data_IF_426997392451
#
_entry.id   IF_426997392451
#
_cell.length_a   1.000
_cell.length_b   1.000
_cell.length_c   1.000
_cell.angle_alpha   90.00
_cell.angle_beta   90.00
_cell.angle_gamma   90.00
#
_symmetry.space_group_name_H-M   'P 1'
#
loop_
_entity.id
_entity.type
_entity.pdbx_description
1 polymer ?
#
# COMPACT_ATOMS: atom_id res chain seq x y z
N UNK A 1 -0.56 24.65 -31.28
CA UNK A 1 -0.85 23.75 -30.71
C UNK A 1 -0.86 23.67 -29.17
N UNK A 2 -2.15 24.06 -28.55
CA UNK A 2 -1.44 24.41 -26.60
C UNK A 2 -1.22 22.81 -26.33
N UNK A 3 0.14 22.49 -25.89
CA UNK A 3 -0.06 21.27 -25.21
C UNK A 3 0.04 21.86 -23.67
N UNK A 4 -1.29 21.95 -23.34
CA UNK A 4 -1.46 22.31 -21.88
C UNK A 4 -1.04 20.91 -20.93
N UNK A 5 0.04 21.10 -20.25
CA UNK A 5 0.55 19.53 -19.38
C UNK A 5 -0.08 19.42 -18.55
N UNK A 6 -1.08 17.88 -18.49
CA UNK A 6 -1.72 17.69 -17.67
C UNK A 6 -1.11 17.75 -16.35
N UNK A 7 -1.99 17.95 -15.32
CA UNK A 7 -0.92 17.91 -14.07
C UNK A 7 -0.70 16.31 -13.65
N UNK A 8 0.65 16.34 -13.52
CA UNK A 8 0.88 14.83 -13.22
C UNK A 8 0.16 14.32 -12.33
N UNK A 9 -0.75 13.08 -12.15
CA UNK A 9 -1.20 12.63 -10.56
C UNK A 9 -0.10 12.22 -10.01
N UNK A 10 -0.23 11.79 -9.30
CA UNK A 10 0.97 10.67 -8.20
C UNK A 10 0.14 9.81 -7.77
N UNK A 11 0.42 8.82 -8.24
CA UNK A 11 0.28 7.06 -7.78
C UNK A 11 0.83 6.63 -6.68
N UNK A 12 0.20 5.88 -5.64
CA UNK A 12 0.53 5.31 -4.65
C UNK A 12 0.22 3.80 -4.13
N UNK A 13 0.45 3.15 -3.77
CA UNK A 13 0.39 1.57 -3.32
C UNK A 13 0.26 2.06 -1.89
N UNK A 14 -0.66 1.28 -1.30
CA UNK A 14 -0.78 1.28 0.56
C UNK A 14 -0.82 -0.34 1.04
N UNK A 15 0.69 -0.37 1.82
CA UNK A 15 0.83 -1.30 2.12
C UNK A 15 1.23 -1.31 3.90
N UNK A 16 0.12 -2.36 4.64
CA UNK A 16 0.17 -2.75 5.76
C UNK A 16 0.77 -4.15 6.20
N UNK A 17 1.77 -4.14 7.24
CA UNK A 17 2.09 -5.53 7.94
C UNK A 17 1.99 -5.59 9.45
N UNK A 18 1.71 -6.17 9.85
CA UNK A 18 2.13 -6.55 11.36
C UNK A 18 2.69 -7.84 11.71
N UNK A 19 3.55 -8.30 12.50
CA UNK A 19 4.56 -9.45 12.63
C UNK A 19 3.56 -10.48 13.81
N UNK A 20 2.53 -9.70 14.78
CA UNK A 20 2.34 -10.31 15.80
C UNK A 20 0.82 -9.71 15.96
N UNK A 21 -0.25 -10.51 15.47
CA UNK A 21 -1.56 -9.87 16.06
C UNK A 21 -1.80 -10.71 17.65
N UNK A 22 -1.17 -10.63 18.21
CA UNK A 22 -1.30 -11.54 19.72
C UNK A 22 -3.11 -11.92 20.16
N UNK A 23 -4.44 -11.04 20.15
CA UNK A 23 -5.53 -10.94 19.72
C UNK A 23 -6.13 -11.07 18.25
N UNK A 24 -5.38 -11.38 17.73
CA UNK A 24 -6.10 -11.37 15.95
C UNK A 24 -7.41 -10.47 15.70
N UNK A 25 -7.14 -9.27 16.36
CA UNK A 25 -8.02 -8.29 16.35
C UNK A 25 -7.57 -7.24 14.70
N UNK A 26 -7.00 -7.88 13.62
CA UNK A 26 -6.38 -7.08 12.97
C UNK A 26 -6.03 -5.63 13.01
N UNK A 27 -6.31 -5.40 14.29
CA UNK A 27 -6.29 -3.65 14.93
C UNK A 27 -4.99 -3.22 14.31
N UNK A 28 -4.03 -3.37 14.11
CA UNK A 28 -3.02 -3.34 13.90
C UNK A 28 -2.80 -2.61 12.38
N UNK A 29 -3.37 -3.76 11.51
CA UNK A 29 -2.83 -3.53 9.96
C UNK A 29 -4.37 -2.37 9.29
N UNK A 30 -5.77 -3.09 10.01
CA UNK A 30 -6.81 -1.70 9.95
C UNK A 30 -6.45 -0.08 10.23
N UNK A 31 -5.82 0.07 10.90
CA UNK A 31 -4.80 1.56 11.72
C UNK A 31 -4.33 1.87 10.86
N UNK A 32 -3.40 1.42 10.33
CA UNK A 32 -2.24 1.73 9.45
C UNK A 32 -2.71 1.89 8.02
N UNK A 33 -4.06 0.87 7.59
CA UNK A 33 -4.64 1.53 6.15
C UNK A 33 -5.20 2.60 6.58
N UNK A 34 -6.09 2.86 7.32
CA UNK A 34 -6.76 4.11 7.39
C UNK A 34 -5.73 5.96 7.69
N UNK A 35 -4.40 5.22 7.94
CA UNK A 35 -3.68 6.50 8.32
C UNK A 35 -2.90 6.21 6.56
N UNK A 36 -2.97 5.51 6.18
CA UNK A 36 -1.69 5.46 4.62
C UNK A 36 -2.98 6.07 3.67
N UNK A 37 -4.46 5.53 3.76
CA UNK A 37 -6.05 6.33 2.86
C UNK A 37 -5.58 7.62 3.33
N UNK A 38 -5.83 8.61 4.67
CA UNK A 38 -5.45 10.06 5.11
C UNK A 38 -4.28 10.63 4.59
N UNK A 39 -3.14 9.73 4.81
CA UNK A 39 -2.36 10.60 4.23
C UNK A 39 -1.96 10.71 2.68
N UNK A 40 -2.42 9.91 1.74
CA UNK A 40 -2.78 10.10 0.54
C UNK A 40 -3.63 10.75 0.28
N UNK A 41 -4.77 11.13 0.84
CA UNK A 41 -6.22 12.09 0.27
C UNK A 41 -5.50 13.19 0.52
N UNK A 42 -4.78 13.62 1.78
CA UNK A 42 -4.49 14.59 2.08
C UNK A 42 -2.92 15.03 1.39
N UNK A 43 -2.80 14.38 0.46
CA UNK A 43 -1.39 15.03 -0.65
C UNK A 43 -2.43 14.39 -2.08
N UNK A 44 -3.66 14.31 -2.20
CA UNK A 44 -3.70 14.80 -3.27
C UNK A 44 -3.44 13.29 -3.92
N UNK A 45 -2.80 12.37 -3.53
CA UNK A 45 -2.51 11.33 -4.47
C UNK A 45 -3.59 10.14 -4.56
N UNK A 46 -3.45 9.32 -6.14
CA UNK A 46 -4.62 8.48 -6.07
C UNK A 46 -3.73 7.03 -5.61
N UNK A 47 -4.42 6.14 -4.87
CA UNK A 47 -4.44 5.21 -4.44
C UNK A 47 -4.42 3.91 -5.83
N UNK A 48 -3.37 3.26 -5.98
CA UNK A 48 -3.83 2.75 -7.62
C UNK A 48 -3.93 0.85 -6.22
N UNK A 49 -3.73 0.91 -5.03
CA UNK A 49 -3.75 -0.62 -4.52
C UNK A 49 -3.87 -0.96 -3.18
N UNK A 50 -4.19 -1.55 -2.72
CA UNK A 50 -4.40 -1.82 -0.89
C UNK A 50 -3.69 -3.19 -0.87
N UNK A 51 -2.58 -3.45 0.11
CA UNK A 51 -2.15 -4.90 0.18
C UNK A 51 -2.13 -4.66 1.87
N UNK A 52 -2.30 -6.14 2.92
CA UNK A 52 -2.72 -6.03 3.50
C UNK A 52 -1.34 -7.66 4.32
N UNK A 53 -0.82 -7.68 4.93
CA UNK A 53 -0.33 -8.79 5.54
C UNK A 53 -0.40 -8.81 6.80
N UNK A 54 -1.57 -9.53 7.42
CA UNK A 54 -1.55 -9.68 9.41
C UNK A 54 -0.76 -11.36 9.87
N UNK A 55 0.01 -11.17 10.70
CA UNK A 55 0.56 -12.39 11.63
C UNK A 55 1.81 -12.77 10.45
N UNK A 56 2.32 -12.00 9.91
CA UNK A 56 3.74 -12.31 8.46
C UNK A 56 4.83 -11.78 9.11
N UNK A 57 5.83 -12.21 9.66
CA UNK A 57 6.81 -12.18 9.68
C UNK A 57 8.08 -11.82 8.65
N UNK A 58 8.64 -10.43 8.59
CA UNK A 58 9.55 -9.95 8.02
C UNK A 58 11.05 -10.40 8.28
N UNK A 59 10.97 -11.29 9.02
CA UNK A 59 12.41 -11.97 9.57
C UNK A 59 12.73 -13.07 9.29
N UNK A 60 11.72 -13.97 9.18
CA UNK A 60 11.97 -15.42 9.26
C UNK A 60 12.16 -16.03 8.02
N UNK A 61 11.76 -15.08 6.86
CA UNK A 61 11.37 -15.25 5.12
C UNK A 61 10.11 -15.82 5.14
N UNK A 62 9.29 -15.82 5.46
CA UNK A 62 7.73 -15.86 5.45
C UNK A 62 7.63 -15.32 4.19
N UNK A 63 7.08 -16.10 3.50
CA UNK A 63 6.23 -15.89 1.91
C UNK A 63 5.12 -14.48 2.50
N UNK A 64 5.55 -13.66 1.49
CA UNK A 64 4.93 -12.23 1.65
C UNK A 64 4.09 -11.95 -0.29
N UNK A 65 2.85 -12.47 -0.07
CA UNK A 65 2.54 -12.87 -1.37
C UNK A 65 1.60 -10.94 -1.35
N UNK A 66 1.28 -10.37 -0.59
CA UNK A 66 0.78 -8.98 -0.75
C UNK A 66 2.33 -8.25 -1.24
N UNK A 67 2.98 -8.20 -0.30
CA UNK A 67 4.08 -7.27 -1.12
C UNK A 67 4.72 -7.93 -2.37
N UNK A 68 4.43 -8.94 -3.01
CA UNK A 68 4.88 -9.54 -4.22
C UNK A 68 3.54 -8.77 -5.61
N UNK A 69 2.54 -8.74 -4.93
CA UNK A 69 1.36 -8.39 -5.33
C UNK A 69 1.59 -6.94 -5.86
N UNK A 70 2.43 -6.19 -4.86
CA UNK A 70 2.30 -4.56 -4.60
C UNK A 70 3.27 -4.15 -5.87
N UNK A 71 4.35 -4.56 -5.56
CA UNK A 71 5.44 -4.75 -6.46
C UNK A 71 5.10 -5.29 -7.82
N UNK A 72 4.59 -6.19 -7.83
CA UNK A 72 3.95 -5.99 -9.38
C UNK A 72 2.99 -4.99 -10.47
N UNK A 73 2.19 -5.22 -9.42
CA UNK A 73 1.48 -3.70 -9.46
C UNK A 73 2.12 -2.36 -9.67
N UNK A 74 2.87 -2.21 -9.39
CA UNK A 74 3.44 -1.21 -9.03
C UNK A 74 4.80 -0.57 -10.47
N UNK A 75 5.46 -1.87 -10.83
CA UNK A 75 6.40 -2.20 -11.99
C UNK A 75 5.21 -2.20 -13.05
N UNK A 76 3.67 -2.55 -13.06
CA UNK A 76 2.93 -2.56 -14.08
C UNK A 76 2.52 -1.18 -14.44
N UNK A 77 2.19 -0.57 -13.20
CA UNK A 77 1.96 1.03 -13.53
C UNK A 77 3.22 1.99 -13.57
N UNK A 78 4.46 1.59 -13.82
CA UNK A 78 5.27 2.83 -13.95
C UNK A 78 5.71 2.50 -15.30
N UNK A 79 5.14 1.92 -15.97
CA UNK A 79 5.31 1.48 -18.05
C UNK A 79 4.32 2.70 -18.48
#
# INVERSE_FOLDING_TARGET
MNTKTLPRRTLVFLYARISEDPRHRRRGVSRQMSDLRTFSEENGWEAGGEYIENDVSAHSGDERPEYDRLMADAVGAAR
#
